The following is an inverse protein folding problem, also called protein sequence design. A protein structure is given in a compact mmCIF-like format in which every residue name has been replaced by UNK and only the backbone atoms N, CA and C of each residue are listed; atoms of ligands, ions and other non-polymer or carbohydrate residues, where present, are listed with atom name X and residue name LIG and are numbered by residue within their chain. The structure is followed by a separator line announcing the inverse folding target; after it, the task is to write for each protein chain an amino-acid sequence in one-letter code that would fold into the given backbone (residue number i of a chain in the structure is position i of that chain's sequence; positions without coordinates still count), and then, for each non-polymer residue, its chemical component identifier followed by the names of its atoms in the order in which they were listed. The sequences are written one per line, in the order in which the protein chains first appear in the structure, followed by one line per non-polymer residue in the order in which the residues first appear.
data_IF_410224896135
#
_entry.id   IF_410224896135
#
_cell.length_a   1.000
_cell.length_b   1.000
_cell.length_c   1.000
_cell.angle_alpha   90.00
_cell.angle_beta   90.00
_cell.angle_gamma   90.00
#
_symmetry.space_group_name_H-M   'P 1'
#
loop_
_entity.id
_entity.type
_entity.pdbx_description
1 polymer ?
#
# COMPACT_ATOMS: atom_id res chain seq x y z
N UNK A 1 -62.48 -33.45 -0.99
CA UNK A 1 -62.01 -33.27 -2.36
C UNK A 1 -60.53 -31.99 -2.51
N UNK A 2 -60.92 -31.13 -1.61
CA UNK A 2 -60.68 -29.81 -1.96
C UNK A 2 -58.94 -29.45 -1.17
N UNK A 3 -58.93 -30.62 0.06
CA UNK A 3 -57.62 -30.68 0.85
C UNK A 3 -56.99 -31.54 0.10
N UNK A 4 -56.79 -32.59 -0.69
CA UNK A 4 -55.84 -33.31 -1.66
C UNK A 4 -55.16 -32.66 -2.65
N UNK A 5 -56.07 -31.81 -3.04
CA UNK A 5 -55.25 -31.17 -4.35
C UNK A 5 -54.42 -29.68 -3.77
N UNK A 6 -54.83 -29.15 -2.81
CA UNK A 6 -53.70 -28.42 -1.61
C UNK A 6 -52.22 -29.30 -1.46
N UNK A 7 -52.52 -30.68 -0.82
CA UNK A 7 -51.12 -31.07 -0.40
C UNK A 7 -50.94 -31.65 -2.36
N UNK A 8 -51.20 -32.02 -3.44
CA UNK A 8 -50.51 -32.68 -4.16
C UNK A 8 -49.85 -31.07 -5.12
N UNK A 9 -50.48 -29.80 -4.55
CA UNK A 9 -49.83 -28.34 -5.52
C UNK A 9 -48.67 -28.53 -4.69
N UNK A 10 -49.07 -28.26 -3.33
CA UNK A 10 -47.32 -28.25 -2.35
C UNK A 10 -45.84 -29.22 -2.72
N UNK A 11 -46.64 -30.17 -2.61
CA UNK A 11 -45.86 -31.23 -3.05
C UNK A 11 -44.89 -31.14 -4.57
N UNK A 12 -45.70 -30.77 -5.32
CA UNK A 12 -45.25 -30.26 -6.79
C UNK A 12 -44.14 -28.91 -7.18
N UNK A 13 -44.17 -27.97 -5.81
CA UNK A 13 -43.35 -26.64 -5.80
C UNK A 13 -42.18 -26.87 -5.17
N UNK A 14 -41.86 -28.57 -4.45
CA UNK A 14 -40.53 -28.45 -4.11
C UNK A 14 -39.66 -29.26 -5.04
N UNK A 15 -39.82 -29.38 -6.19
CA UNK A 15 -38.99 -30.71 -7.06
C UNK A 15 -38.34 -29.38 -8.11
N UNK A 16 -38.83 -28.16 -7.80
CA UNK A 16 -38.62 -27.13 -9.08
C UNK A 16 -37.65 -26.40 -9.13
N UNK A 17 -36.33 -26.66 -8.00
CA UNK A 17 -34.59 -26.00 -8.29
C UNK A 17 -33.75 -27.15 -7.95
N UNK A 18 -33.30 -27.70 -8.93
CA UNK A 18 -31.81 -28.21 -8.77
C UNK A 18 -31.49 -27.65 -9.97
N UNK A 19 -30.42 -27.23 -10.20
CA UNK A 19 -29.49 -26.78 -10.85
C UNK A 19 -28.49 -27.46 -11.08
N UNK A 20 -28.40 -28.56 -11.73
CA UNK A 20 -26.81 -28.90 -12.00
C UNK A 20 -25.73 -28.30 -12.88
N UNK A 21 -24.93 -27.54 -11.89
CA UNK A 21 -23.83 -27.48 -12.54
C UNK A 21 -23.08 -28.68 -13.24
N UNK A 22 -23.46 -28.73 -14.42
CA UNK A 22 -22.75 -29.72 -15.15
C UNK A 22 -21.68 -29.16 -15.65
N UNK A 23 -20.20 -29.69 -14.67
CA UNK A 23 -18.80 -29.27 -15.10
C UNK A 23 -18.70 -30.26 -16.27
N UNK A 24 -18.95 -29.49 -17.94
CA UNK A 24 -18.26 -29.60 -19.04
C UNK A 24 -16.88 -29.82 -19.17
N UNK A 25 -16.28 -30.98 -19.27
CA UNK A 25 -14.76 -31.29 -19.07
C UNK A 25 -13.96 -29.96 -19.73
N UNK A 26 -13.10 -29.59 -17.78
CA UNK A 26 -11.82 -28.75 -18.18
C UNK A 26 -10.54 -29.35 -18.86
N UNK A 27 -10.45 -29.13 -20.29
CA UNK A 27 -9.01 -29.59 -20.37
C UNK A 27 -7.86 -28.31 -19.55
N UNK A 28 -7.27 -29.13 -19.17
CA UNK A 28 -5.84 -28.04 -18.91
C UNK A 28 -5.22 -28.14 -20.29
N UNK A 29 -5.38 -26.85 -20.84
CA UNK A 29 -4.34 -26.63 -22.22
C UNK A 29 -2.78 -26.35 -21.33
N UNK A 30 -1.64 -26.96 -21.29
CA UNK A 30 -0.76 -26.33 -20.98
C UNK A 30 -0.06 -25.77 -22.00
N UNK A 31 0.72 -24.30 -21.00
CA UNK A 31 0.98 -23.36 -21.97
C UNK A 31 2.31 -23.70 -22.27
N UNK A 32 2.82 -23.78 -23.39
CA UNK A 32 4.47 -23.90 -23.42
C UNK A 32 4.93 -23.10 -23.94
N UNK A 33 6.14 -23.16 -23.51
CA UNK A 33 6.99 -21.61 -24.18
C UNK A 33 7.44 -21.61 -25.28
N UNK A 34 7.30 -22.61 -26.02
CA UNK A 34 7.39 -22.65 -27.33
C UNK A 34 6.25 -21.95 -28.20
N UNK A 35 5.27 -21.38 -27.72
CA UNK A 35 4.59 -21.12 -28.56
C UNK A 35 5.14 -19.71 -29.26
N UNK A 36 5.06 -20.23 -31.21
CA UNK A 36 5.21 -19.07 -31.86
C UNK A 36 4.11 -17.18 -31.94
N UNK A 37 5.42 -16.69 -31.17
CA UNK A 37 4.35 -15.38 -31.36
C UNK A 37 4.06 -15.02 -32.80
N UNK A 38 2.55 -14.21 -32.70
CA UNK A 38 1.99 -13.95 -33.93
C UNK A 38 3.12 -13.11 -34.34
N UNK A 39 3.83 -12.92 -35.21
CA UNK A 39 4.18 -12.09 -35.84
C UNK A 39 3.44 -10.57 -36.03
N UNK A 40 2.70 -10.74 -36.17
CA UNK A 40 1.59 -9.07 -36.46
C UNK A 40 1.48 -8.30 -35.32
N UNK A 41 1.32 -9.16 -34.15
CA UNK A 41 0.81 -9.06 -32.81
C UNK A 41 2.19 -8.43 -31.82
N UNK A 42 3.48 -9.50 -32.65
CA UNK A 42 5.34 -8.41 -32.22
C UNK A 42 5.45 -7.10 -33.03
N UNK A 43 4.99 -7.13 -34.07
CA UNK A 43 5.03 -5.82 -34.24
C UNK A 43 4.26 -4.58 -33.87
N UNK A 44 3.07 -4.99 -33.53
CA UNK A 44 2.04 -4.36 -32.65
C UNK A 44 2.59 -3.66 -31.13
N UNK A 45 3.43 -4.67 -30.89
CA UNK A 45 3.57 -4.86 -29.38
C UNK A 45 4.89 -4.29 -29.44
N UNK A 46 5.88 -4.77 -30.11
CA UNK A 46 7.22 -4.16 -30.02
C UNK A 46 7.62 -2.67 -29.29
N UNK A 47 6.94 -1.88 -30.66
CA UNK A 47 7.78 -0.54 -30.16
C UNK A 47 7.00 0.43 -28.77
N UNK A 48 5.89 -0.39 -27.75
CA UNK A 48 5.72 -0.43 -26.54
C UNK A 48 6.88 -0.99 -25.70
N UNK A 49 6.74 -2.38 -26.05
CA UNK A 49 8.03 -2.41 -25.26
C UNK A 49 9.07 -1.89 -25.33
N UNK A 50 9.87 -1.84 -26.19
CA UNK A 50 11.00 -1.08 -26.34
C UNK A 50 11.01 -0.05 -25.41
N UNK A 51 9.61 0.77 -25.72
CA UNK A 51 9.61 2.36 -24.70
C UNK A 51 9.57 2.41 -23.66
N UNK A 52 8.86 1.27 -22.98
CA UNK A 52 8.92 0.89 -21.55
C UNK A 52 10.04 -0.29 -20.98
N UNK A 53 10.88 -0.86 -21.75
CA UNK A 53 11.62 -1.41 -21.56
C UNK A 53 13.46 -0.22 -21.01
N UNK A 54 13.20 1.06 -21.71
CA UNK A 54 13.91 1.84 -21.50
C UNK A 54 13.64 2.47 -20.40
N UNK A 55 12.46 3.18 -20.12
CA UNK A 55 11.97 3.61 -19.06
C UNK A 55 12.43 2.95 -17.45
N UNK A 56 11.74 1.48 -17.73
CA UNK A 56 11.69 0.89 -16.49
C UNK A 56 13.63 0.61 -15.85
N UNK A 57 14.36 0.62 -17.07
CA UNK A 57 15.68 0.20 -16.89
C UNK A 57 16.42 1.56 -16.30
N UNK A 58 16.12 2.79 -16.03
CA UNK A 58 16.33 3.90 -15.67
C UNK A 58 16.83 3.61 -13.91
N UNK A 59 18.20 4.27 -13.73
CA UNK A 59 19.20 3.91 -12.43
C UNK A 59 18.40 4.41 -11.65
N UNK A 60 17.36 4.04 -10.47
CA UNK A 60 17.31 5.32 -9.43
C UNK A 60 17.95 5.51 -8.13
N UNK A 61 18.90 4.50 -8.30
CA UNK A 61 19.67 4.24 -6.70
C UNK A 61 20.33 2.62 -6.60
N UNK A 62 21.15 2.56 -5.24
CA UNK A 62 21.63 1.37 -5.06
C UNK A 62 21.02 1.21 -3.55
N UNK A 63 20.89 -0.17 -3.51
CA UNK A 63 20.53 -0.88 -2.19
C UNK A 63 21.92 -1.37 -1.62
N UNK A 64 22.18 -1.09 -0.15
CA UNK A 64 23.68 -1.80 0.06
C UNK A 64 22.96 -3.61 1.26
N UNK A 65 21.83 -3.41 1.15
CA UNK A 65 21.51 -4.85 1.66
C UNK A 65 19.60 -5.20 0.88
N UNK A 66 19.30 -6.61 1.13
CA UNK A 66 18.03 -6.45 0.86
C UNK A 66 17.03 -5.65 1.86
N UNK A 67 15.90 -5.00 1.61
CA UNK A 67 14.63 -4.55 2.34
C UNK A 67 13.64 -5.88 1.72
N UNK A 68 13.31 -6.19 3.65
CA UNK A 68 12.73 -7.16 3.41
C UNK A 68 11.28 -6.36 3.91
N UNK A 69 9.82 -7.41 3.56
CA UNK A 69 8.75 -6.98 4.74
C UNK A 69 7.73 -7.73 5.70
N UNK A 70 8.47 -7.26 6.96
CA UNK A 70 7.83 -8.13 8.30
C UNK A 70 7.13 -7.49 8.91
N UNK A 71 6.00 -7.69 9.70
CA UNK A 71 5.81 -7.03 10.72
C UNK A 71 6.37 -7.63 11.86
N UNK A 72 6.32 -7.06 13.29
CA UNK A 72 5.92 -5.85 12.97
C UNK A 72 6.56 -4.31 12.81
N UNK A 73 7.80 -4.73 12.31
CA UNK A 73 8.57 -3.63 11.74
C UNK A 73 9.50 -4.26 10.86
N UNK A 74 10.14 -3.77 9.48
CA UNK A 74 11.03 -4.16 8.82
C UNK A 74 12.07 -2.99 8.14
N UNK A 75 13.29 -3.19 7.68
CA UNK A 75 13.57 -2.28 7.05
C UNK A 75 13.39 -1.48 5.66
N UNK A 76 12.34 -2.26 4.92
CA UNK A 76 11.87 -1.93 3.86
C UNK A 76 10.31 -1.03 4.38
N UNK A 77 10.06 -1.40 5.40
CA UNK A 77 8.66 -1.00 6.18
C UNK A 77 9.16 0.64 6.58
N UNK A 78 10.37 0.50 7.60
CA UNK A 78 10.94 1.50 7.50
C UNK A 78 11.69 2.68 6.67
N UNK A 79 12.04 2.53 5.77
CA UNK A 79 12.72 3.32 4.59
C UNK A 79 11.67 3.74 3.61
N UNK A 80 10.49 3.37 3.21
CA UNK A 80 9.25 3.63 2.84
C UNK A 80 8.67 4.90 3.61
N UNK A 81 8.36 4.45 4.61
CA UNK A 81 7.99 5.10 5.67
C UNK A 81 8.81 7.06 5.44
N UNK A 82 10.46 6.46 6.02
CA UNK A 82 11.61 7.35 6.02
C UNK A 82 11.30 8.17 4.80
N UNK A 83 11.58 7.59 3.29
CA UNK A 83 11.46 8.21 2.62
C UNK A 83 10.21 8.79 2.45
N UNK A 84 9.46 9.30 2.17
CA UNK A 84 8.43 9.55 2.33
C UNK A 84 8.30 10.56 3.05
N UNK A 85 8.13 10.83 4.39
CA UNK A 85 8.47 11.58 5.48
C UNK A 85 9.68 12.34 5.05
N UNK A 86 10.74 12.16 4.41
CA UNK A 86 12.09 13.03 4.07
C UNK A 86 11.84 13.97 3.16
N UNK A 87 11.54 13.27 1.86
CA UNK A 87 11.05 13.68 0.58
C UNK A 87 9.70 14.92 0.74
N UNK A 88 8.86 14.85 1.87
CA UNK A 88 8.05 15.83 2.00
C UNK A 88 8.47 16.98 2.84
N UNK A 89 9.17 16.44 3.92
CA UNK A 89 9.47 17.44 5.21
C UNK A 89 10.99 18.37 4.54
N UNK A 90 11.77 17.74 4.19
CA UNK A 90 13.18 18.52 3.72
C UNK A 90 13.04 19.97 2.63
N UNK A 91 12.37 20.73 2.82
CA UNK A 91 11.72 22.00 2.55
C UNK A 91 11.33 22.83 3.51
N UNK A 92 10.23 22.03 4.23
CA UNK A 92 9.30 22.72 4.95
C UNK A 92 9.70 22.61 6.36
N UNK A 93 9.66 24.19 6.96
CA UNK A 93 9.66 24.08 8.56
C UNK A 93 8.57 24.22 9.03
N UNK A 94 8.62 22.44 10.00
CA UNK A 94 7.80 22.27 10.92
C UNK A 94 7.48 23.35 11.86
N UNK A 95 5.91 23.45 11.72
CA UNK A 95 5.30 24.32 13.03
C UNK A 95 4.23 23.35 13.80
N UNK A 96 3.88 21.87 13.29
CA UNK A 96 3.47 21.31 14.09
C UNK A 96 3.80 20.23 13.85
N UNK A 97 4.17 19.07 14.87
CA UNK A 97 4.21 17.82 14.66
C UNK A 97 3.76 16.88 13.89
N UNK A 98 4.53 16.09 13.03
CA UNK A 98 4.18 15.09 11.95
C UNK A 98 4.90 13.98 12.03
N UNK A 99 3.95 13.20 11.50
CA UNK A 99 4.30 11.72 11.46
C UNK A 99 3.84 11.35 9.92
N UNK A 100 4.80 9.91 9.35
CA UNK A 100 4.12 9.35 7.85
C UNK A 100 3.61 8.01 8.91
N UNK A 101 2.38 7.87 8.20
CA UNK A 101 1.81 6.50 7.75
C UNK A 101 1.23 6.00 7.35
N UNK A 102 1.70 4.70 6.82
CA UNK A 102 1.35 3.85 5.64
C UNK A 102 0.67 2.63 6.12
N UNK A 103 0.22 1.93 4.83
CA UNK A 103 -0.33 0.82 5.06
C UNK A 103 0.90 -0.78 4.19
N UNK A 104 0.54 -1.57 5.16
CA UNK A 104 1.60 -2.48 4.68
C UNK A 104 1.57 -2.55 3.56
N UNK A 105 -0.20 -3.58 3.38
CA UNK A 105 -0.39 -3.77 1.63
C UNK A 105 -0.08 -2.85 0.64
N UNK A 106 -0.01 -1.99 1.06
CA UNK A 106 0.66 -0.78 -0.26
C UNK A 106 2.04 -0.69 -1.02
N UNK A 107 2.34 -1.69 -0.11
CA UNK A 107 4.06 -2.06 -0.44
C UNK A 107 4.12 -3.62 -1.23
N UNK A 108 4.33 -3.48 -2.22
CA UNK A 108 3.99 -4.77 -3.10
C UNK A 108 5.33 -5.74 -3.62
N UNK A 109 6.39 -5.23 -3.39
CA UNK A 109 7.50 -6.02 -3.47
C UNK A 109 8.69 -5.89 -2.31
N UNK A 110 9.56 -6.46 -2.68
CA UNK A 110 11.06 -6.36 -1.99
C UNK A 110 11.79 -5.75 -2.71
N UNK A 111 13.32 -4.95 -2.41
CA UNK A 111 13.98 -4.63 -3.20
C UNK A 111 15.46 -5.73 -2.23
N UNK A 112 16.31 -6.26 -3.68
CA UNK A 112 17.09 -6.81 -3.79
C UNK A 112 18.16 -6.06 -3.15
N UNK A 113 19.50 -6.02 -2.75
CA UNK A 113 20.89 -5.54 -2.62
C UNK A 113 20.93 -5.61 -4.13
N UNK A 114 21.76 -4.08 -4.12
CA UNK A 114 22.58 -4.26 -5.56
C UNK A 114 21.78 -3.06 -5.98
N UNK A 115 21.78 -2.62 -7.83
CA UNK A 115 21.03 -1.67 -8.15
C UNK A 115 19.65 -1.76 -8.78
N UNK A 116 18.97 -0.63 -8.17
CA UNK A 116 17.84 -0.31 -8.25
C UNK A 116 17.20 0.44 -9.56
N UNK A 117 16.22 -0.03 -10.07
CA UNK A 117 15.77 0.95 -11.16
C UNK A 117 14.43 0.91 -11.07
N UNK A 118 13.87 1.92 -12.09
CA UNK A 118 12.65 2.48 -11.96
C UNK A 118 11.43 0.94 -12.02
N UNK A 119 11.51 0.10 -13.22
CA UNK A 119 10.57 -0.98 -12.60
C UNK A 119 10.48 -1.43 -10.97
N UNK A 120 11.86 -1.75 -10.18
CA UNK A 120 11.84 -2.02 -9.26
C UNK A 120 11.05 -1.24 -8.50
N UNK A 121 11.12 0.08 -8.57
CA UNK A 121 10.00 0.96 -7.68
C UNK A 121 8.35 1.27 -8.32
N UNK A 122 8.54 0.96 -9.39
CA UNK A 122 7.27 0.78 -9.91
C UNK A 122 6.38 -0.93 -9.31
N UNK A 123 7.10 -1.82 -9.21
CA UNK A 123 6.50 -3.39 -8.49
C UNK A 123 6.76 -2.67 -7.02
N UNK A 124 7.23 -2.56 -6.38
CA UNK A 124 7.66 -1.54 -4.71
C UNK A 124 6.17 -1.27 -4.56
N UNK A 125 5.57 -0.13 -5.78
CA UNK A 125 4.41 1.01 -5.55
C UNK A 125 3.32 1.16 -6.33
N UNK A 126 2.75 0.29 -6.97
CA UNK A 126 2.52 -0.18 -8.40
C UNK A 126 1.32 1.05 -8.44
N UNK A 127 0.09 1.48 -6.98
CA UNK A 127 -0.90 2.22 -7.10
C UNK A 127 -0.34 3.97 -7.47
N UNK A 128 -1.19 4.58 -8.39
CA UNK A 128 -0.84 5.79 -8.68
C UNK A 128 -1.55 6.76 -6.87
N UNK A 129 -1.62 6.62 -5.38
CA UNK A 129 -2.15 6.96 -4.86
C UNK A 129 -1.49 8.50 -4.65
N UNK A 130 -2.12 9.39 -4.51
CA UNK A 130 -1.66 10.80 -4.48
C UNK A 130 -0.96 11.25 -2.83
N UNK A 131 -0.60 11.40 -2.57
CA UNK A 131 -0.08 11.63 -1.27
C UNK A 131 -0.71 12.60 -0.60
N UNK A 132 -0.83 12.80 0.65
CA UNK A 132 -2.26 13.51 1.71
C UNK A 132 -1.79 13.73 2.73
N UNK A 133 -1.96 14.84 3.03
CA UNK A 133 -1.28 15.16 4.39
C UNK A 133 -3.14 15.72 4.80
N UNK A 134 -2.88 14.78 6.01
CA UNK A 134 -4.48 14.99 7.11
C UNK A 134 -4.21 15.33 8.43
N UNK A 135 -4.39 16.68 8.97
CA UNK A 135 -4.34 16.87 10.32
C UNK A 135 -5.27 16.16 10.84
N UNK A 136 -4.42 15.51 12.16
CA UNK A 136 -5.99 14.70 13.35
C UNK A 136 -6.05 15.78 14.52
N UNK A 137 -6.87 15.79 15.55
CA UNK A 137 -6.78 15.85 16.82
C UNK A 137 -6.10 14.66 17.90
N UNK A 138 -5.40 15.23 18.53
CA UNK A 138 -4.31 14.15 19.74
C UNK A 138 -5.22 13.27 19.92
N UNK A 139 -6.72 12.98 20.24
CA UNK A 139 -7.29 12.62 21.19
C UNK A 139 -7.91 11.32 19.87
N UNK A 140 -7.13 11.72 18.81
CA UNK A 140 -6.97 9.98 17.63
C UNK A 140 -6.18 9.38 17.58
N UNK A 141 -5.00 9.59 18.44
CA UNK A 141 -3.75 9.12 18.86
C UNK A 141 -4.04 6.93 19.12
N UNK A 142 -4.47 7.35 20.17
CA UNK A 142 -5.20 6.51 21.02
C UNK A 142 -5.88 5.13 19.85
N UNK A 143 -6.83 5.47 18.82
CA UNK A 143 -7.07 4.68 17.88
C UNK A 143 -5.96 4.07 16.99
N UNK A 144 -5.45 5.05 16.78
CA UNK A 144 -4.46 4.46 15.64
C UNK A 144 -3.10 3.45 16.48
N UNK A 145 -3.19 3.80 18.15
CA UNK A 145 -2.30 2.97 18.18
C UNK A 145 -3.11 1.50 18.16
N UNK A 146 -4.38 1.22 19.13
CA UNK A 146 -5.21 0.11 18.79
C UNK A 146 -5.19 -0.62 17.61
N UNK A 147 -5.11 0.37 16.78
CA UNK A 147 -5.25 0.10 14.93
C UNK A 147 -3.74 -0.77 14.88
N UNK A 148 -2.92 0.05 14.89
CA UNK A 148 -0.97 -0.41 14.73
C UNK A 148 -1.26 -2.28 15.23
N UNK A 149 -1.43 -2.07 16.82
CA UNK A 149 -1.24 -3.52 17.64
C UNK A 149 -2.72 -4.56 16.71
N UNK A 150 -3.61 -4.31 16.13
CA UNK A 150 -4.41 -5.44 15.73
C UNK A 150 -4.10 -5.48 14.53
N UNK A 151 -3.71 -4.74 13.48
CA UNK A 151 -2.90 -5.26 12.00
C UNK A 151 -1.60 -5.90 12.62
N UNK A 152 -0.75 -5.75 13.64
CA UNK A 152 0.32 -6.06 13.76
C UNK A 152 1.60 -5.16 12.99
N UNK A 153 1.34 -3.99 12.74
CA UNK A 153 1.70 -3.40 12.52
C UNK A 153 1.71 -2.43 10.72
N UNK A 154 2.55 -1.06 10.74
CA UNK A 154 1.93 -0.64 9.88
C UNK A 154 3.72 -0.07 9.71
N UNK A 155 3.82 0.44 8.27
CA UNK A 155 5.16 1.94 7.94
C UNK A 155 4.95 2.95 8.87
N UNK A 156 5.50 3.47 9.65
CA UNK A 156 5.49 4.16 10.23
C UNK A 156 7.05 5.13 10.32
N UNK A 157 7.07 6.76 10.00
CA UNK A 157 8.04 7.69 10.55
C UNK A 157 7.72 8.94 11.09
N UNK A 158 8.89 8.71 12.15
CA UNK A 158 8.64 9.98 12.90
C UNK A 158 7.76 9.72 14.13
N UNK A 159 7.49 8.59 14.63
CA UNK A 159 6.51 8.09 15.31
C UNK A 159 7.23 6.81 15.48
N UNK A 160 6.40 5.88 16.74
CA UNK A 160 7.28 4.60 17.48
C UNK A 160 5.94 4.74 18.35
N UNK A 161 5.59 2.95 18.08
CA UNK A 161 4.56 2.54 19.41
C UNK A 161 5.03 1.52 20.55
N UNK A 162 4.60 2.09 21.36
CA UNK A 162 5.31 1.34 23.18
C UNK A 162 4.56 0.93 23.87
N UNK A 163 4.04 -0.11 24.39
CA UNK A 163 3.39 -0.17 25.10
C UNK A 163 1.72 0.22 25.28
N UNK A 164 1.72 0.45 24.12
CA UNK A 164 -0.18 0.56 23.25
C UNK A 164 -0.13 1.97 23.32
N UNK A 165 0.82 2.59 23.52
CA UNK A 165 1.00 4.40 22.84
C UNK A 165 1.73 4.29 21.79
N UNK A 166 1.28 5.35 21.42
CA UNK A 166 1.77 6.27 20.03
C UNK A 166 2.49 7.44 20.25
N UNK A 167 4.19 7.49 20.04
CA UNK A 167 4.50 8.25 20.66
C UNK A 167 5.15 9.06 19.40
N UNK A 168 4.89 10.55 19.02
CA UNK A 168 4.92 11.49 17.37
C UNK A 168 6.12 12.19 18.26
N UNK A 169 7.33 12.28 17.39
CA UNK A 169 8.33 13.18 17.57
C UNK A 169 7.93 14.79 17.49
N UNK A 170 8.23 15.34 18.62
CA UNK A 170 7.90 16.77 18.55
C UNK A 170 6.57 17.07 19.10
N UNK A 171 5.73 16.25 19.64
CA UNK A 171 4.67 16.00 20.07
C UNK A 171 4.39 16.53 21.86
N UNK A 172 4.04 17.39 22.28
CA UNK A 172 4.40 17.84 23.60
C UNK A 172 2.63 18.06 24.16
N UNK A 173 2.42 18.63 25.69
CA UNK A 173 1.18 18.74 25.44
C UNK A 173 0.27 19.87 25.43
N UNK A 174 1.11 20.82 24.46
CA UNK A 174 0.95 21.99 24.08
C UNK A 174 -0.05 21.84 22.80
N UNK A 175 0.04 21.07 22.01
CA UNK A 175 -0.40 20.88 20.76
C UNK A 175 -1.81 19.95 20.80
N UNK A 176 -2.84 20.25 20.39
CA UNK A 176 -4.22 19.82 19.85
C UNK A 176 -4.55 18.76 18.91
N UNK A 177 -3.42 19.11 17.61
CA UNK A 177 -3.47 18.21 16.35
C UNK A 177 -2.44 17.93 16.05
N UNK A 178 -1.82 16.77 15.39
CA UNK A 178 -0.76 16.13 14.89
C UNK A 178 -1.14 15.91 13.03
N UNK A 179 -0.22 16.23 12.45
CA UNK A 179 -0.46 15.81 11.14
C UNK A 179 0.01 15.06 10.40
N UNK A 180 -0.47 14.13 9.83
CA UNK A 180 -0.39 12.98 9.21
C UNK A 180 0.11 12.89 7.70
N UNK A 181 0.97 12.09 7.19
CA UNK A 181 1.45 11.90 6.02
C UNK A 181 1.22 10.45 5.79
N UNK A 182 0.29 10.68 4.57
CA UNK A 182 -0.54 9.03 3.98
C UNK A 182 -0.43 8.96 2.66
N UNK A 183 -1.65 8.32 1.96
CA UNK A 183 -2.01 8.57 0.11
C UNK A 183 -3.62 8.94 0.93
N UNK A 184 -3.82 9.67 -0.68
CA UNK A 184 -5.13 9.34 -0.74
C UNK A 184 -6.41 8.50 -0.21
N UNK A 185 -5.97 7.27 -0.61
CA UNK A 185 -6.49 6.12 -0.31
C UNK A 185 -7.08 5.76 0.92
N UNK A 186 -6.06 6.23 1.86
CA UNK A 186 -5.59 5.75 3.24
C UNK A 186 -6.95 6.76 3.86
N UNK A 187 -6.35 8.08 3.37
CA UNK A 187 -7.41 9.52 4.32
C UNK A 187 -8.43 9.39 3.90
N UNK A 188 -9.30 8.39 2.57
CA UNK A 188 -10.59 8.23 2.85
C UNK A 188 -11.04 7.11 2.87
N UNK A 189 -10.89 6.34 4.42
CA UNK A 189 -10.54 5.15 4.85
C UNK A 189 -10.25 4.13 4.39
N UNK A 190 -9.55 3.87 3.86
CA UNK A 190 -8.71 2.82 2.83
C UNK A 190 -8.71 1.75 3.80
N UNK A 191 -8.43 0.46 3.75
CA UNK A 191 -7.65 -0.64 4.56
C UNK A 191 -8.42 -0.44 6.04
N UNK A 192 -9.50 0.06 6.10
CA UNK A 192 -10.06 0.57 7.75
C UNK A 192 -9.63 1.49 8.06
N UNK A 193 -8.77 2.36 7.63
CA UNK A 193 -8.39 3.70 8.91
C UNK A 193 -9.26 4.71 8.86
N UNK A 194 -10.73 4.15 9.55
CA UNK A 194 -11.13 5.27 9.86
C UNK A 194 -11.17 6.50 10.51
N UNK A 195 -10.20 6.46 11.39
CA UNK A 195 -9.84 7.38 12.03
C UNK A 195 -8.95 8.35 11.13
N UNK A 196 -8.32 8.64 10.12
CA UNK A 196 -8.47 9.71 9.16
C UNK A 196 -10.13 10.08 8.61
N UNK A 197 -11.08 9.58 8.95
CA UNK A 197 -12.52 10.38 8.61
C UNK A 197 -12.46 11.78 10.12
N UNK A 198 -11.62 11.50 10.59
CA UNK A 198 -11.75 12.19 11.70
C UNK A 198 -10.80 13.43 11.85
N UNK A 199 -10.14 13.44 10.53
CA UNK A 199 -9.32 14.84 10.06
C UNK A 199 -9.96 15.80 9.99
N UNK A 200 -9.76 17.02 10.78
CA UNK A 200 -10.06 18.71 10.69
C UNK A 200 -9.44 19.24 9.26
N UNK A 201 -8.27 18.94 8.76
CA UNK A 201 -7.51 19.42 7.39
C UNK A 201 -7.23 18.34 6.72
N UNK A 202 -7.37 18.17 5.14
CA UNK A 202 -6.71 17.87 4.51
C UNK A 202 -5.82 18.58 3.15
N UNK A 203 -4.83 18.27 2.80
CA UNK A 203 -4.03 18.47 2.09
C UNK A 203 -3.72 17.91 0.87
N UNK A 204 -4.75 17.80 -0.18
CA UNK A 204 -4.03 16.79 -1.11
C UNK A 204 -2.93 17.46 -2.57
N UNK A 205 -2.25 16.47 -3.04
CA UNK A 205 -0.76 16.73 -3.30
C UNK A 205 -1.03 16.18 -4.65
N UNK A 206 -0.52 16.70 -5.68
CA UNK A 206 -0.17 16.32 -7.24
C UNK A 206 0.54 15.27 -7.65
N UNK A 207 1.74 14.93 -6.40
CA UNK A 207 2.49 13.71 -6.30
C UNK A 207 1.91 12.86 -5.76
N UNK A 208 2.30 11.37 -6.41
CA UNK A 208 2.08 10.32 -6.25
C UNK A 208 3.06 9.65 -5.54
N UNK A 209 2.87 8.73 -4.45
CA UNK A 209 3.57 8.55 -3.63
C UNK A 209 4.88 7.84 -4.06
N UNK A 210 4.89 7.08 -5.18
CA UNK A 210 6.08 6.37 -5.93
C UNK A 210 6.55 7.39 -6.32
N UNK A 211 6.38 8.27 -7.21
CA UNK A 211 7.12 9.48 -7.67
C UNK A 211 7.84 9.78 -6.27
N UNK A 212 7.66 9.96 -5.05
CA UNK A 212 8.25 10.60 -4.04
C UNK A 212 9.12 9.93 -3.91
N UNK A 213 9.30 8.53 -3.78
CA UNK A 213 10.12 7.71 -3.39
C UNK A 213 10.90 7.15 -4.26
N UNK A 214 10.89 7.58 -5.47
CA UNK A 214 11.48 8.02 -6.84
C UNK A 214 12.61 8.41 -6.54
N UNK A 215 12.07 9.47 -6.26
CA UNK A 215 13.08 10.84 -6.30
C UNK A 215 13.66 11.30 -4.91
N UNK A 216 13.73 10.23 -3.72
CA UNK A 216 13.96 10.40 -2.53
C UNK A 216 15.21 9.29 -2.94
N UNK A 217 14.84 8.20 -3.14
CA UNK A 217 16.15 7.47 -3.62
C UNK A 217 17.04 7.58 -4.55
N UNK A 218 16.66 8.44 -5.87
CA UNK A 218 17.51 9.15 -6.50
C UNK A 218 18.25 10.08 -5.79
N UNK A 219 17.73 10.96 -5.19
CA UNK A 219 18.58 12.00 -3.63
C UNK A 219 19.79 10.93 -2.98
N UNK A 220 19.09 9.94 -2.39
CA UNK A 220 20.00 9.14 -1.21
C UNK A 220 20.96 8.50 -2.16
N UNK A 221 20.93 8.14 -3.77
CA UNK A 221 22.00 7.34 -4.12
C UNK A 221 22.09 5.91 -3.77
N UNK A 222 22.70 6.04 -2.44
CA UNK A 222 22.51 4.36 -1.23
C UNK A 222 21.83 4.52 -0.77
N UNK A 223 20.46 3.60 -0.76
CA UNK A 223 19.57 3.82 0.09
C UNK A 223 19.73 3.45 1.64
N UNK A 224 19.18 4.58 2.48
CA UNK A 224 19.49 4.20 4.38
C UNK A 224 18.66 3.19 4.53
N UNK A 225 19.50 2.14 4.66
CA UNK A 225 18.71 1.53 5.99
C UNK A 225 18.42 1.93 7.29
N UNK A 226 17.50 1.57 7.86
CA UNK A 226 16.70 1.79 9.66
C UNK A 226 16.31 0.24 9.63
N UNK A 227 16.73 -0.06 10.80
CA UNK A 227 16.38 -1.42 11.86
C UNK A 227 15.54 -1.16 12.68
N UNK A 228 15.23 0.37 13.29
CA UNK A 228 14.90 0.41 14.57
C UNK A 228 13.39 -0.32 14.80
N UNK A 229 13.11 -0.76 15.93
CA UNK A 229 11.55 -1.32 16.20
C UNK A 229 10.88 -0.33 16.41
N UNK A 230 10.12 -0.23 15.14
CA UNK A 230 8.91 1.11 15.49
C UNK A 230 7.43 0.74 16.00
N UNK A 231 7.28 -0.51 16.23
CA UNK A 231 6.34 -1.18 16.90
C UNK A 231 6.88 -2.25 17.72
N UNK A 232 6.81 -2.19 19.11
CA UNK A 232 6.77 -2.51 20.84
C UNK A 232 5.80 -2.69 21.65
#
# INVERSE_FOLDING_TARGET
MNKLIWILCLGASLVACSSHLVLHQTAIVPISKDGTSVSETEQIIKPYRDSMSKMMNIHVGNSPVNFIMERPSSNLMNWVADALFANQTKTIRLSQPVFCLLNFGGIRSTLNKGEILMGDMFKLMPFDNLITWVEVPVEVLPEIAAFLLKTGGEPLANAYLENGQLHVNGLDQSHTHVWIITSDYLANGGDNMLFFKKGTNYTKHTKTLRDALIEEAMFQGDLIETTDKRIR
#
